data_IF_079942334135
#
_entry.id   IF_079942334135
#
_cell.length_a   1.000
_cell.length_b   1.000
_cell.length_c   1.000
_cell.angle_alpha   90.00
_cell.angle_beta   90.00
_cell.angle_gamma   90.00
#
_symmetry.space_group_name_H-M   'P 1'
#
loop_
_entity.id
_entity.type
_entity.pdbx_description
1 polymer ?
#
# COMPACT_ATOMS: atom_id res chain seq x y z
N UNK A 1 -1.52 -9.90 1.46
CA UNK A 1 -1.49 -9.36 1.00
C UNK A 1 -1.51 -7.47 1.49
N UNK A 2 -0.42 -7.00 1.11
CA UNK A 2 -0.36 -5.23 1.76
C UNK A 2 -0.01 -4.29 0.65
N UNK A 3 -0.96 -3.09 0.82
CA UNK A 3 -0.62 -1.82 0.07
C UNK A 3 0.39 -1.25 0.65
N UNK A 4 1.51 -0.96 -0.35
CA UNK A 4 2.58 -0.09 0.44
C UNK A 4 2.07 1.38 -0.21
N UNK A 5 2.11 2.54 0.13
CA UNK A 5 1.63 4.03 0.26
C UNK A 5 2.88 4.56 -0.53
N UNK A 6 2.55 4.85 -1.37
CA UNK A 6 3.73 5.80 -2.73
C UNK A 6 3.73 7.22 -2.18
N UNK A 7 1.88 7.56 -2.15
CA UNK A 7 1.44 8.86 -2.27
C UNK A 7 0.86 9.17 -1.18
N UNK A 8 1.14 10.53 0.08
CA UNK A 8 0.35 10.59 1.02
C UNK A 8 -1.20 10.71 1.25
N UNK A 9 -1.95 10.15 1.26
CA UNK A 9 -3.47 10.39 1.54
C UNK A 9 -3.82 10.13 2.32
N UNK A 10 -5.17 10.93 3.32
CA UNK A 10 -5.52 11.04 4.42
C UNK A 10 -5.49 10.97 5.92
N UNK A 11 -5.09 9.97 6.06
CA UNK A 11 -4.16 9.68 7.66
C UNK A 11 -2.46 8.55 7.30
N UNK A 12 -2.49 8.26 6.05
CA UNK A 12 -1.42 7.76 5.69
C UNK A 12 -0.48 8.62 4.92
N UNK A 13 0.73 7.88 5.14
CA UNK A 13 2.12 8.87 4.73
C UNK A 13 2.95 7.91 3.74
N UNK A 14 3.52 8.08 2.97
CA UNK A 14 4.43 8.09 2.01
C UNK A 14 5.44 6.95 2.84
N UNK A 15 5.58 5.16 2.56
CA UNK A 15 5.87 4.35 2.80
C UNK A 15 5.18 3.41 4.00
N UNK A 16 3.78 4.31 4.53
CA UNK A 16 2.94 3.74 5.25
C UNK A 16 1.99 2.05 4.61
N UNK A 17 2.27 1.09 5.51
CA UNK A 17 2.05 -0.32 4.78
C UNK A 17 0.51 -0.70 5.26
N UNK A 18 -0.24 -0.58 4.40
CA UNK A 18 -1.86 -1.07 5.06
C UNK A 18 -1.99 -2.89 5.07
N UNK A 19 -1.77 -3.73 5.55
CA UNK A 19 -2.22 -4.94 6.32
C UNK A 19 -3.36 -5.31 6.65
N UNK A 20 -4.24 -4.23 6.72
CA UNK A 20 -5.25 -4.74 6.87
C UNK A 20 -6.60 -4.68 6.01
N UNK A 21 -7.02 -6.06 5.69
CA UNK A 21 -7.92 -6.50 4.59
C UNK A 21 -9.48 -5.39 4.17
N UNK A 22 -9.95 -4.93 5.36
CA UNK A 22 -11.04 -3.57 5.30
C UNK A 22 -10.37 -2.66 4.70
N UNK A 23 -8.71 -2.17 5.23
CA UNK A 23 -8.57 -1.09 4.73
C UNK A 23 -8.05 -1.01 3.42
N UNK A 24 -7.34 -2.07 2.93
CA UNK A 24 -7.08 -2.69 1.50
C UNK A 24 -8.25 -2.45 0.63
N UNK A 25 -9.69 -2.95 1.08
CA UNK A 25 -10.83 -3.13 0.22
C UNK A 25 -11.18 -1.56 0.01
N UNK A 26 -11.14 -0.77 1.33
CA UNK A 26 -11.66 0.44 1.67
C UNK A 26 -10.80 1.40 0.77
N UNK A 27 -9.39 1.65 0.25
CA UNK A 27 -8.45 2.21 -0.71
C UNK A 27 -8.43 1.51 -2.20
N UNK A 28 -8.93 0.36 -2.38
CA UNK A 28 -8.81 -0.17 -3.60
C UNK A 28 -10.23 0.39 -4.34
N UNK A 29 -11.44 0.42 -3.37
CA UNK A 29 -12.29 0.55 -3.96
C UNK A 29 -12.57 2.68 -3.94
N UNK A 30 -11.70 2.98 -3.98
CA UNK A 30 -11.18 4.83 -3.83
C UNK A 30 -10.49 5.40 -5.15
N UNK A 31 -10.52 6.03 -4.86
CA UNK A 31 -9.33 6.93 -6.07
C UNK A 31 -8.19 6.94 -5.60
N UNK A 32 -7.62 6.91 -4.28
CA UNK A 32 -6.58 6.06 -3.53
C UNK A 32 -5.80 5.14 -3.91
N UNK A 33 -6.57 3.66 -4.83
CA UNK A 33 -5.69 3.26 -5.58
C UNK A 33 -4.76 3.31 -6.18
N UNK A 34 -4.79 4.53 -6.84
CA UNK A 34 -3.22 5.21 -7.36
C UNK A 34 -2.17 5.73 -6.61
N UNK A 35 -2.37 5.80 -5.58
CA UNK A 35 -1.68 6.39 -4.52
C UNK A 35 -0.56 5.38 -3.73
N UNK A 36 -1.41 4.06 -3.54
CA UNK A 36 -0.91 2.81 -3.04
C UNK A 36 -0.23 1.80 -4.31
N UNK A 37 0.55 0.80 -3.84
CA UNK A 37 0.85 -0.13 -4.90
C UNK A 37 0.80 -1.37 -4.08
N UNK A 38 0.77 -2.62 -4.69
CA UNK A 38 -0.27 -3.74 -3.93
C UNK A 38 1.44 -4.47 -3.78
N UNK A 39 1.78 -5.12 -2.49
CA UNK A 39 3.05 -5.66 -1.87
C UNK A 39 2.72 -6.97 -1.55
N UNK A 40 3.18 -7.94 -2.00
CA UNK A 40 3.10 -9.10 -1.18
C UNK A 40 3.78 -9.38 0.03
N UNK A 41 3.31 -9.27 0.79
CA UNK A 41 3.45 -9.56 2.27
C UNK A 41 5.07 -10.34 2.90
N UNK A 42 5.21 -11.27 1.77
CA UNK A 42 6.27 -12.38 1.50
C UNK A 42 6.91 -11.71 0.32
N UNK A 43 7.77 -10.88 0.34
CA UNK A 43 9.52 -11.17 -0.44
C UNK A 43 9.85 -10.27 -0.11
N UNK A 44 11.01 -10.11 0.72
CA UNK A 44 12.20 -9.19 0.68
C UNK A 44 12.37 -8.54 -0.32
N UNK A 45 12.70 -7.26 -0.36
CA UNK A 45 13.00 -6.56 -1.44
C UNK A 45 13.90 -6.63 -2.35
N UNK A 46 13.67 -7.30 -3.74
CA UNK A 46 14.95 -7.41 -4.81
C UNK A 46 15.95 -6.16 -4.50
N UNK A 47 17.03 -6.65 -4.35
CA UNK A 47 18.12 -5.92 -3.67
C UNK A 47 18.49 -5.24 -5.19
N UNK A 48 18.08 -4.48 -5.63
CA UNK A 48 18.09 -3.95 -6.86
C UNK A 48 19.91 -3.36 -7.09
N UNK A 49 20.61 -4.40 -7.49
CA UNK A 49 22.22 -4.09 -8.10
C UNK A 49 22.84 -4.16 -7.10
#
# INVERSE_FOLDING_TARGET
MKLTVTRAFGAYAVGDEITDPQEVRAVLSSDNAANVVKTLASAAPPIAK
#
